data_IF_027090890540
#
_entry.id   IF_027090890540
#
_cell.length_a   1.000
_cell.length_b   1.000
_cell.length_c   1.000
_cell.angle_alpha   90.00
_cell.angle_beta   90.00
_cell.angle_gamma   90.00
#
_symmetry.space_group_name_H-M   'P 1'
#
loop_
_entity.id
_entity.type
_entity.pdbx_description
1 polymer ?
#
# COMPACT_ATOMS: atom_id res chain seq x y z
N UNK A 1 8.65 3.11 24.33
CA UNK A 1 8.78 1.54 24.29
C UNK A 1 9.51 1.30 23.16
N UNK A 2 10.09 0.15 23.59
CA UNK A 2 11.17 -0.27 22.38
C UNK A 2 10.60 -0.87 21.50
N UNK A 3 9.47 -1.68 22.07
CA UNK A 3 8.48 -2.40 21.06
C UNK A 3 8.16 -1.89 19.55
N UNK A 4 7.45 -0.52 20.44
CA UNK A 4 6.37 0.10 19.15
C UNK A 4 7.61 0.25 17.70
N UNK A 5 8.35 0.70 18.11
CA UNK A 5 9.71 1.33 17.20
C UNK A 5 9.89 0.05 15.67
N UNK A 6 9.68 -1.44 16.40
CA UNK A 6 10.11 -2.19 15.28
C UNK A 6 8.63 -3.13 15.10
N UNK A 7 7.94 -2.73 15.63
CA UNK A 7 6.95 -3.23 15.54
C UNK A 7 5.98 -2.77 14.63
N UNK A 8 6.56 -1.69 14.26
CA UNK A 8 5.43 -0.35 13.87
C UNK A 8 6.41 1.07 13.22
N UNK A 9 7.26 0.94 12.65
CA UNK A 9 8.07 1.79 12.41
C UNK A 9 7.85 3.47 11.90
N UNK A 10 6.36 3.21 10.85
CA UNK A 10 5.76 4.35 10.55
C UNK A 10 5.35 5.32 11.58
N UNK A 11 4.86 3.92 12.90
CA UNK A 11 4.46 5.12 14.20
C UNK A 11 5.44 5.58 15.36
N UNK A 12 6.64 4.72 14.93
CA UNK A 12 7.56 4.78 16.14
C UNK A 12 8.50 6.23 15.51
N UNK A 13 8.43 6.92 14.31
CA UNK A 13 9.48 7.84 13.52
C UNK A 13 8.88 9.08 14.29
N UNK A 14 8.29 9.26 15.09
CA UNK A 14 7.81 11.10 15.60
C UNK A 14 6.05 11.14 14.74
N UNK A 15 5.80 10.36 14.69
CA UNK A 15 4.04 9.99 14.40
C UNK A 15 2.99 9.87 15.30
N UNK A 16 3.13 10.18 16.87
CA UNK A 16 2.33 10.21 17.84
C UNK A 16 2.13 11.62 17.61
N UNK A 17 0.67 12.12 17.83
CA UNK A 17 -0.04 13.00 17.80
C UNK A 17 -0.09 13.87 19.07
N UNK A 18 -0.38 12.47 20.19
CA UNK A 18 -0.55 12.88 21.56
C UNK A 18 -0.53 11.37 22.10
N UNK A 19 -0.11 11.88 23.73
CA UNK A 19 -0.26 10.75 24.85
C UNK A 19 1.47 10.66 25.17
N UNK A 20 1.75 9.36 26.25
CA UNK A 20 2.98 9.24 26.65
C UNK A 20 3.12 7.68 26.52
N UNK A 21 4.35 7.11 25.69
CA UNK A 21 4.49 6.33 24.99
C UNK A 21 5.89 5.65 25.96
N UNK A 22 5.78 5.75 26.87
CA UNK A 22 7.61 5.75 27.96
C UNK A 22 7.05 4.65 28.74
N UNK A 23 5.62 4.86 29.17
CA UNK A 23 4.83 3.38 29.93
C UNK A 23 3.88 2.78 29.18
N UNK A 24 3.65 2.48 27.49
CA UNK A 24 3.19 1.71 26.86
C UNK A 24 3.27 0.28 27.00
N UNK A 25 2.52 -0.40 27.42
CA UNK A 25 2.43 -1.60 28.07
C UNK A 25 2.49 -2.70 29.04
N UNK A 26 2.85 -1.28 30.15
CA UNK A 26 2.31 -1.31 31.58
C UNK A 26 1.64 -1.76 31.86
N UNK A 27 0.06 -0.88 31.25
CA UNK A 27 -0.97 -1.44 31.69
C UNK A 27 -1.39 -0.67 32.90
N UNK A 28 -2.95 -0.01 33.57
CA UNK A 28 -3.14 0.71 34.62
C UNK A 28 -4.52 0.03 34.48
N UNK A 29 -4.71 -0.31 35.89
CA UNK A 29 -5.66 -0.83 36.78
C UNK A 29 -6.90 -1.87 36.02
N UNK A 30 -5.40 -3.31 35.84
CA UNK A 30 -6.13 -4.37 35.00
C UNK A 30 -6.28 -4.42 33.66
N UNK A 31 -6.34 -2.78 32.67
CA UNK A 31 -6.48 -2.46 31.59
C UNK A 31 -5.42 -2.45 30.84
N UNK A 32 -4.94 -2.95 29.67
CA UNK A 32 -3.97 -3.17 28.87
C UNK A 32 -3.93 -1.90 28.02
N UNK A 33 -3.42 -1.45 27.22
CA UNK A 33 -3.00 -0.29 26.84
C UNK A 33 -3.22 -0.13 25.47
N UNK A 34 -3.78 0.74 24.71
CA UNK A 34 -4.26 1.02 23.14
C UNK A 34 -3.63 2.27 22.50
N UNK A 35 -2.98 2.14 21.38
CA UNK A 35 -3.01 3.51 20.43
C UNK A 35 -4.07 3.37 19.05
N UNK A 36 -4.63 4.33 18.99
CA UNK A 36 -5.84 4.60 18.62
C UNK A 36 -4.82 5.62 17.15
N UNK A 37 -5.86 5.61 15.95
CA UNK A 37 -5.54 6.32 14.85
C UNK A 37 -5.97 7.82 15.36
N UNK A 38 -5.73 8.88 14.71
CA UNK A 38 -6.56 10.35 14.80
C UNK A 38 -7.50 10.34 14.24
N UNK A 39 -8.01 9.59 12.94
CA UNK A 39 -9.64 9.74 12.61
C UNK A 39 -10.08 8.97 13.16
N UNK A 40 -9.65 7.79 13.71
CA UNK A 40 -10.75 6.77 14.74
C UNK A 40 -10.89 7.64 15.94
N UNK A 41 -10.24 8.42 16.53
CA UNK A 41 -10.02 8.74 17.78
C UNK A 41 -11.25 10.17 17.46
N UNK A 42 -11.41 11.02 16.18
CA UNK A 42 -12.41 11.68 16.23
C UNK A 42 -13.70 11.67 15.74
N UNK A 43 -13.69 10.17 14.84
CA UNK A 43 -14.82 9.52 14.44
C UNK A 43 -15.91 9.01 15.51
N UNK A 44 -14.88 8.60 16.75
CA UNK A 44 -15.48 7.74 17.69
C UNK A 44 -15.66 8.45 19.09
N UNK A 45 -15.09 9.70 19.08
CA UNK A 45 -15.21 10.79 20.20
C UNK A 45 -14.11 10.64 21.30
N UNK A 46 -13.32 9.14 20.63
CA UNK A 46 -12.50 8.88 21.68
C UNK A 46 -10.96 9.80 22.41
N UNK A 47 -10.78 9.96 23.64
CA UNK A 47 -9.88 10.95 24.07
C UNK A 47 -8.65 9.74 24.50
N UNK A 48 -7.89 10.38 25.26
CA UNK A 48 -6.42 9.79 26.13
C UNK A 48 -7.20 9.51 27.30
N UNK A 49 -6.84 7.80 28.10
CA UNK A 49 -7.77 7.76 28.95
C UNK A 49 -8.87 7.21 29.02
N UNK A 50 -9.55 7.21 27.71
CA UNK A 50 -10.77 6.56 27.47
C UNK A 50 -10.88 5.16 27.04
N UNK A 51 -12.10 4.39 27.81
CA UNK A 51 -11.88 3.08 27.03
C UNK A 51 -12.75 2.47 25.86
N UNK A 52 -11.97 1.47 25.39
CA UNK A 52 -12.11 1.22 24.10
C UNK A 52 -12.27 -0.51 24.02
N UNK A 53 -13.54 -1.05 23.77
CA UNK A 53 -13.72 -2.81 24.03
C UNK A 53 -13.69 -3.23 22.41
N UNK A 54 -13.04 -3.89 22.58
CA UNK A 54 -12.68 -4.92 21.26
C UNK A 54 -13.42 -6.28 21.36
N UNK A 55 -14.09 -6.50 20.11
CA UNK A 55 -14.76 -7.63 20.28
C UNK A 55 -14.49 -8.10 18.90
N UNK A 56 -13.41 -9.59 19.22
CA UNK A 56 -13.13 -10.48 18.14
C UNK A 56 -14.32 -11.26 17.38
N UNK A 57 -14.72 -11.45 16.30
CA UNK A 57 -15.96 -12.10 15.51
C UNK A 57 -15.74 -13.67 16.04
N UNK A 58 -14.13 -14.05 16.07
CA UNK A 58 -13.88 -15.30 16.21
C UNK A 58 -14.56 -16.19 17.66
N UNK A 59 -15.40 -16.70 17.57
CA UNK A 59 -16.27 -16.95 18.59
C UNK A 59 -15.33 -18.29 19.15
N UNK A 60 -15.93 -18.55 21.35
CA UNK A 60 -15.46 -19.82 21.15
C UNK A 60 -16.76 -20.61 21.68
N UNK A 61 -16.60 -21.82 20.42
CA UNK A 61 -17.52 -22.98 20.89
C UNK A 61 -17.64 -23.38 22.25
N UNK A 62 -18.42 -23.17 22.74
CA UNK A 62 -18.99 -23.51 24.65
C UNK A 62 -20.31 -24.33 24.36
N UNK A 63 -20.43 -24.90 25.15
CA UNK A 63 -21.56 -25.82 25.28
C UNK A 63 -22.90 -25.53 25.33
N UNK A 64 -22.68 -24.34 25.55
CA UNK A 64 -23.92 -23.39 25.53
C UNK A 64 -23.77 -22.45 24.34
N UNK A 65 -23.14 -22.48 23.15
CA UNK A 65 -23.11 -21.73 22.27
C UNK A 65 -21.77 -21.15 21.47
N UNK A 66 -22.13 -20.25 20.51
CA UNK A 66 -20.84 -19.39 20.27
C UNK A 66 -20.60 -18.32 21.02
N UNK A 67 -19.92 -17.66 22.08
CA UNK A 67 -19.24 -16.69 22.57
C UNK A 67 -18.56 -15.65 21.92
N UNK A 68 -18.37 -14.56 21.97
CA UNK A 68 -17.31 -13.68 21.31
C UNK A 68 -16.52 -13.41 22.35
N UNK A 69 -15.40 -13.11 21.53
CA UNK A 69 -14.19 -12.29 22.86
C UNK A 69 -14.61 -11.02 22.74
N UNK A 70 -14.43 -10.67 24.12
CA UNK A 70 -14.63 -9.17 24.60
C UNK A 70 -13.82 -8.54 25.38
N UNK A 71 -12.66 -7.66 24.99
CA UNK A 71 -11.41 -7.51 26.21
C UNK A 71 -11.61 -5.46 25.35
N UNK A 72 -11.75 -5.02 27.43
CA UNK A 72 -11.24 -3.69 26.91
C UNK A 72 -9.69 -3.36 27.40
N UNK A 73 -9.65 -2.15 26.67
CA UNK A 73 -8.28 -1.32 26.64
C UNK A 73 -8.51 0.06 26.60
N UNK A 74 -7.06 0.84 27.53
CA UNK A 74 -7.35 2.32 27.83
C UNK A 74 -6.42 2.70 26.56
N UNK A 75 -7.14 3.71 26.06
CA UNK A 75 -6.52 5.11 24.88
C UNK A 75 -5.02 5.37 25.67
N UNK A 76 -3.86 5.27 25.82
CA UNK A 76 -2.59 5.85 25.96
C UNK A 76 -2.11 6.75 25.07
N UNK A 77 -2.66 7.06 23.89
CA UNK A 77 -2.15 7.73 22.79
C UNK A 77 -3.00 7.86 21.00
N UNK A 78 -2.37 8.63 20.64
CA UNK A 78 -3.05 8.90 19.20
C UNK A 78 -1.69 9.03 18.17
N UNK A 79 -1.59 8.45 17.09
CA UNK A 79 -1.24 8.02 16.17
C UNK A 79 -1.75 8.83 15.17
N UNK A 80 -0.87 9.37 14.24
CA UNK A 80 -1.37 9.72 12.93
C UNK A 80 -0.36 9.38 11.98
N UNK A 81 -0.58 8.47 10.49
CA UNK A 81 0.43 8.19 9.41
C UNK A 81 -0.01 8.80 8.63
N UNK A 82 -0.98 8.94 8.18
CA UNK A 82 -1.51 10.17 6.98
C UNK A 82 -2.13 9.09 6.08
N UNK A 83 -2.35 8.26 6.35
CA UNK A 83 -3.13 7.39 5.12
C UNK A 83 -4.76 6.71 5.90
N UNK A 84 -5.30 7.36 5.49
CA UNK A 84 -6.82 6.99 6.40
C UNK A 84 -7.07 6.02 6.45
N UNK A 85 -7.17 4.86 6.08
CA UNK A 85 -7.18 3.88 6.09
C UNK A 85 -6.41 3.27 7.66
N UNK A 86 -4.86 3.58 7.83
CA UNK A 86 -4.70 3.33 8.83
C UNK A 86 -4.76 3.99 9.72
N UNK A 87 -4.87 5.70 9.87
CA UNK A 87 -5.86 6.45 10.82
C UNK A 87 -7.28 6.07 11.32
N UNK A 88 -7.95 5.37 10.85
CA UNK A 88 -9.92 4.94 11.01
C UNK A 88 -9.73 3.66 11.37
N UNK A 89 -8.70 2.96 11.03
CA UNK A 89 -9.37 1.39 10.94
C UNK A 89 -8.09 0.88 12.36
N UNK A 90 -6.72 1.36 11.95
CA UNK A 90 -5.70 0.08 13.17
C UNK A 90 -6.10 0.66 14.69
N UNK A 91 -5.56 -0.28 15.19
CA UNK A 91 -5.03 0.47 16.41
C UNK A 91 -3.92 -0.76 16.98
N UNK A 92 -3.16 -0.05 17.84
CA UNK A 92 -2.19 -0.78 18.45
C UNK A 92 -1.99 -0.86 19.58
N UNK A 93 -1.77 -2.73 19.91
CA UNK A 93 -1.89 -2.94 21.32
C UNK A 93 -0.32 -3.55 21.59
N UNK A 94 -0.27 -3.90 22.68
CA UNK A 94 1.14 -4.78 23.34
C UNK A 94 1.27 -5.95 22.72
N UNK A 95 1.90 -6.83 22.26
CA UNK A 95 2.07 -7.92 21.81
C UNK A 95 1.41 -8.92 22.68
N UNK A 96 1.86 -9.06 24.35
CA UNK A 96 1.45 -9.89 25.25
C UNK A 96 -0.36 -9.81 25.45
N UNK A 97 -0.73 -8.65 25.10
CA UNK A 97 -2.62 -8.22 25.32
C UNK A 97 -3.14 -8.80 24.15
N UNK A 98 -2.37 -8.71 23.14
CA UNK A 98 -2.66 -9.45 21.73
C UNK A 98 -3.06 -10.97 21.53
N UNK A 99 -1.94 -11.10 21.98
CA UNK A 99 -1.43 -12.95 22.32
C UNK A 99 -2.79 -13.28 23.45
N UNK A 100 -3.04 -12.74 24.18
CA UNK A 100 -4.17 -13.27 25.21
C UNK A 100 -5.40 -13.01 24.70
N UNK A 101 -6.13 -11.81 23.48
CA UNK A 101 -7.22 -11.74 23.57
C UNK A 101 -7.51 -12.69 22.22
N UNK A 102 -6.08 -12.78 20.87
CA UNK A 102 -6.32 -13.71 20.16
C UNK A 102 -6.41 -15.41 20.70
N UNK A 103 -5.63 -15.95 21.47
CA UNK A 103 -4.98 -16.76 22.41
C UNK A 103 -4.08 -17.49 21.62
N UNK A 104 -3.41 -16.73 21.20
CA UNK A 104 -2.26 -17.34 20.48
C UNK A 104 -1.34 -17.07 21.41
N UNK A 105 -0.16 -18.47 20.93
CA UNK A 105 0.54 -18.95 21.92
C UNK A 105 1.61 -17.96 22.67
N UNK A 106 2.15 -18.12 23.53
CA UNK A 106 3.29 -17.44 24.31
C UNK A 106 4.49 -17.43 22.99
N UNK A 107 4.90 -16.29 22.48
CA UNK A 107 6.20 -16.54 21.39
C UNK A 107 5.60 -16.64 20.19
N UNK A 108 4.25 -16.72 19.44
CA UNK A 108 3.75 -17.00 18.12
C UNK A 108 3.06 -15.73 18.02
N UNK A 109 3.32 -15.88 16.76
CA UNK A 109 3.01 -14.68 16.06
C UNK A 109 2.13 -14.77 14.96
N UNK A 110 0.87 -14.35 14.48
CA UNK A 110 0.45 -14.52 13.12
C UNK A 110 0.81 -14.70 11.90
N UNK A 111 1.03 -12.84 11.90
CA UNK A 111 2.08 -12.23 10.89
C UNK A 111 3.20 -11.66 11.29
N UNK A 112 4.63 -11.42 10.30
CA UNK A 112 5.21 -10.49 10.50
C UNK A 112 5.68 -9.75 9.55
N UNK A 113 5.34 -8.35 9.89
CA UNK A 113 5.98 -7.32 9.19
C UNK A 113 7.38 -7.12 8.83
N UNK A 114 8.57 -6.98 7.74
CA UNK A 114 9.78 -7.04 7.28
C UNK A 114 9.88 -6.13 6.60
N UNK A 115 10.23 -4.69 7.29
CA UNK A 115 10.70 -3.49 6.12
C UNK A 115 12.11 -3.38 5.54
N UNK A 116 12.19 -3.42 4.49
CA UNK A 116 13.57 -2.87 3.87
C UNK A 116 13.59 -1.90 3.35
N UNK A 117 15.20 -1.74 3.38
CA UNK A 117 15.69 0.26 2.91
C UNK A 117 14.91 0.17 1.68
N UNK A 118 15.50 -0.44 1.03
CA UNK A 118 15.02 -0.04 -0.57
C UNK A 118 13.38 -0.95 -0.57
N UNK A 119 12.44 -0.20 -1.14
CA UNK A 119 11.24 -1.33 -1.62
C UNK A 119 11.20 -2.27 -2.78
N UNK A 120 12.38 -1.83 -3.75
CA UNK A 120 12.76 -2.63 -4.98
C UNK A 120 13.43 -3.62 -4.76
N UNK A 121 13.85 -4.13 -3.54
CA UNK A 121 14.89 -5.23 -2.91
C UNK A 121 13.85 -6.54 -2.29
N UNK A 122 12.62 -6.08 -2.54
CA UNK A 122 11.79 -7.35 -2.30
C UNK A 122 11.94 -8.59 -3.28
N UNK A 123 12.46 -8.58 -4.35
CA UNK A 123 12.27 -9.90 -5.28
C UNK A 123 13.60 -10.66 -4.69
N UNK A 124 14.90 -10.20 -4.57
CA UNK A 124 15.40 -11.03 -4.45
C UNK A 124 16.22 -11.12 -2.97
N UNK A 125 15.33 -10.19 -2.25
CA UNK A 125 15.16 -10.46 -0.18
C UNK A 125 14.18 -11.26 -0.19
N UNK A 126 13.48 -11.61 -0.74
CA UNK A 126 12.30 -12.68 -0.37
C UNK A 126 12.82 -14.10 -0.61
N UNK A 127 13.70 -14.94 -1.08
CA UNK A 127 14.34 -16.22 -0.71
C UNK A 127 14.92 -16.71 0.08
N UNK A 128 15.58 -15.07 0.43
CA UNK A 128 16.58 -15.05 1.53
C UNK A 128 15.46 -15.22 3.25
N UNK A 129 14.25 -14.71 3.15
CA UNK A 129 13.44 -14.33 4.11
C UNK A 129 12.73 -16.02 4.29
N UNK A 130 12.59 -16.59 3.08
CA UNK A 130 11.67 -18.15 2.97
C UNK A 130 12.97 -18.79 3.98
N UNK A 131 13.94 -18.75 3.54
CA UNK A 131 15.02 -19.56 3.95
C UNK A 131 15.28 -19.82 5.07
N UNK A 132 15.64 -18.17 6.18
CA UNK A 132 15.53 -17.72 7.15
C UNK A 132 14.15 -18.46 8.18
N UNK A 133 13.34 -18.32 7.71
CA UNK A 133 11.92 -18.52 8.33
C UNK A 133 11.99 -20.01 8.92
N UNK A 134 12.77 -21.19 7.63
CA UNK A 134 12.86 -22.31 8.34
C UNK A 134 11.97 -23.73 7.90
N UNK A 135 10.61 -22.62 7.55
CA UNK A 135 9.34 -23.49 7.38
C UNK A 135 8.65 -22.51 6.03
N UNK A 136 7.51 -23.22 5.47
CA UNK A 136 7.35 -22.39 4.35
C UNK A 136 5.78 -21.97 4.85
N UNK A 137 6.00 -20.07 4.54
CA UNK A 137 5.45 -19.28 5.06
C UNK A 137 4.97 -18.79 3.77
N UNK A 138 3.41 -17.78 4.10
CA UNK A 138 2.81 -17.55 3.03
C UNK A 138 3.69 -16.32 2.79
N UNK A 139 4.72 -15.22 2.16
CA UNK A 139 4.67 -14.59 2.10
C UNK A 139 4.11 -13.18 1.05
N UNK A 140 4.05 -11.90 0.99
CA UNK A 140 2.46 -11.47 0.33
C UNK A 140 3.68 -9.74 0.60
N UNK A 141 4.07 -9.55 -0.34
CA UNK A 141 4.72 -8.15 -0.36
C UNK A 141 3.54 -7.00 -1.26
N UNK A 142 4.42 -6.09 -1.24
CA UNK A 142 3.80 -4.71 -1.41
C UNK A 142 3.17 -4.63 -2.54
N UNK A 143 3.74 -5.35 -3.79
CA UNK A 143 3.49 -5.24 -4.97
C UNK A 143 2.36 -6.01 -5.48
N UNK A 144 2.31 -7.24 -4.94
CA UNK A 144 1.20 -8.62 -4.64
C UNK A 144 -0.16 -8.01 -3.90
N UNK A 145 0.34 -7.17 -2.92
CA UNK A 145 -0.85 -6.78 -2.22
C UNK A 145 -1.50 -6.09 -2.74
N UNK A 146 -0.50 -4.77 -4.26
CA UNK A 146 -1.49 -4.05 -4.86
C UNK A 146 -1.71 -4.60 -6.20
N UNK A 147 -1.59 -5.62 -6.66
CA UNK A 147 -1.62 -6.13 -8.08
C UNK A 147 -2.52 -5.44 -8.63
N UNK A 148 -3.91 -5.04 -8.46
CA UNK A 148 -4.71 -4.77 -9.52
C UNK A 148 -4.08 -3.36 -9.76
N UNK A 149 -3.81 -2.24 -8.95
CA UNK A 149 -3.00 -1.22 -9.17
C UNK A 149 -2.12 -1.53 -9.97
N UNK A 150 -1.08 -2.12 -9.86
CA UNK A 150 0.13 -2.69 -11.04
C UNK A 150 -0.68 -2.76 -12.41
N UNK A 151 -1.39 -3.85 -12.40
CA UNK A 151 -2.12 -4.11 -13.24
C UNK A 151 -2.76 -3.05 -13.86
N UNK A 152 -3.75 -2.34 -13.62
CA UNK A 152 -4.03 -0.86 -13.76
C UNK A 152 -3.02 -0.07 -14.97
N UNK A 153 -1.75 0.41 -14.18
CA UNK A 153 -0.88 1.03 -14.53
C UNK A 153 -0.30 0.71 -15.69
N UNK A 154 -0.03 -0.66 -15.97
CA UNK A 154 0.60 -1.56 -17.20
C UNK A 154 -0.45 -1.53 -18.32
N UNK A 155 -1.70 -1.82 -17.99
CA UNK A 155 -2.92 -1.18 -18.75
C UNK A 155 -2.98 0.08 -19.69
N UNK A 156 -2.64 1.10 -18.53
CA UNK A 156 -2.12 2.24 -19.29
C UNK A 156 -1.45 2.70 -20.29
N UNK A 157 -0.42 2.49 -19.91
CA UNK A 157 1.05 2.41 -20.83
C UNK A 157 0.98 1.59 -21.87
N UNK A 158 0.28 0.50 -22.18
CA UNK A 158 0.03 0.09 -23.49
C UNK A 158 -0.97 0.56 -24.12
N UNK A 159 -2.05 1.26 -23.58
CA UNK A 159 -3.00 1.97 -24.54
C UNK A 159 -2.07 3.13 -24.62
N UNK A 160 -1.88 3.82 -24.25
CA UNK A 160 -0.81 5.00 -24.12
C UNK A 160 -0.13 4.72 -25.28
N UNK A 161 0.82 3.43 -25.26
CA UNK A 161 1.77 3.39 -26.55
C UNK A 161 1.00 3.23 -27.96
N UNK A 162 -0.04 2.31 -27.86
CA UNK A 162 -0.85 1.53 -28.81
C UNK A 162 -1.64 3.33 -29.84
N UNK A 163 -1.91 4.30 -28.89
CA UNK A 163 -2.69 5.49 -29.26
C UNK A 163 -1.42 6.16 -29.74
N UNK A 164 0.12 6.51 -29.24
CA UNK A 164 0.84 7.46 -29.77
C UNK A 164 1.27 6.48 -30.59
N UNK A 165 1.59 4.99 -31.09
CA UNK A 165 2.00 4.51 -31.87
C UNK A 165 0.54 5.09 -33.62
N UNK A 166 -0.41 4.80 -33.28
CA UNK A 166 -1.25 5.53 -34.00
C UNK A 166 -1.45 6.69 -34.77
N UNK A 167 -1.22 7.69 -33.67
CA UNK A 167 -0.78 9.17 -34.41
C UNK A 167 0.18 9.15 -35.02
N UNK A 168 1.28 8.39 -35.02
CA UNK A 168 2.72 8.51 -35.43
C UNK A 168 2.44 7.55 -37.14
N UNK A 169 1.29 7.09 -37.27
CA UNK A 169 1.29 6.59 -38.63
C UNK A 169 0.08 7.54 -39.32
N UNK A 170 -0.59 8.21 -38.48
CA UNK A 170 -1.20 9.09 -39.41
C UNK A 170 -1.02 10.13 -40.01
N UNK A 171 0.25 10.81 -39.21
CA UNK A 171 0.96 11.56 -39.35
C UNK A 171 2.21 11.29 -40.11
N UNK A 172 2.32 9.83 -40.17
CA UNK A 172 3.61 9.52 -41.44
C UNK A 172 2.53 9.48 -42.81
N UNK A 173 1.33 9.19 -42.68
CA UNK A 173 0.36 9.35 -43.98
C UNK A 173 0.03 10.31 -44.41
N UNK A 174 -0.04 11.50 -43.84
CA UNK A 174 -0.54 12.88 -44.14
C UNK A 174 1.25 13.21 -44.39
N UNK A 175 2.21 13.24 -44.23
CA UNK A 175 3.20 13.75 -44.97
C UNK A 175 3.72 12.94 -46.20
N UNK A 176 3.35 11.66 -46.37
CA UNK A 176 3.53 11.00 -47.38
C UNK A 176 2.49 11.47 -48.72
N UNK A 177 1.34 11.57 -48.35
CA UNK A 177 0.49 12.32 -49.27
C UNK A 177 0.43 13.80 -49.62
N UNK A 178 1.17 14.38 -48.72
CA UNK A 178 1.75 15.91 -49.39
C UNK A 178 3.06 15.90 -50.20
N UNK A 179 3.50 15.07 -50.08
CA UNK A 179 5.19 14.90 -50.47
C UNK A 179 4.79 14.15 -51.97
N UNK A 180 3.58 13.63 -52.35
CA UNK A 180 3.10 12.51 -53.51
C UNK A 180 2.82 14.09 -54.27
N UNK A 181 1.86 14.33 -53.51
CA UNK A 181 1.24 15.98 -53.99
C UNK A 181 2.18 17.11 -54.77
N UNK A 182 3.24 17.21 -53.86
CA UNK A 182 4.09 18.30 -54.14
C UNK A 182 5.00 17.95 -55.24
N UNK A 183 5.32 16.25 -55.36
CA UNK A 183 6.16 15.72 -56.82
C UNK A 183 5.59 15.73 -58.09
N UNK A 184 3.89 15.77 -57.87
CA UNK A 184 2.95 15.53 -59.10
C UNK A 184 3.12 17.26 -59.44
N UNK A 185 2.78 18.38 -58.43
CA UNK A 185 2.95 19.28 -59.06
C UNK A 185 3.85 19.73 -59.92
N UNK A 186 5.54 19.31 -58.71
CA UNK A 186 6.70 19.66 -59.50
C UNK A 186 6.89 19.10 -60.51
N UNK A 187 6.72 17.92 -61.20
CA UNK A 187 6.42 16.98 -61.90
C UNK A 187 5.99 17.68 -63.52
N UNK A 188 4.58 18.37 -63.29
CA UNK A 188 3.72 19.06 -64.22
C UNK A 188 4.69 20.15 -64.49
N UNK A 189 5.50 21.00 -63.95
CA UNK A 189 6.31 22.23 -64.02
C UNK A 189 7.26 21.99 -64.84
N UNK A 190 8.14 20.84 -64.23
CA UNK A 190 9.28 20.29 -64.84
C UNK A 190 9.19 19.85 -66.57
N UNK A 191 7.67 19.15 -66.77
CA UNK A 191 7.32 18.83 -67.74
C UNK A 191 7.17 20.21 -69.08
N UNK A 192 6.57 21.08 -68.69
CA UNK A 192 6.41 22.41 -69.40
C UNK A 192 7.71 22.75 -70.02
N UNK A 193 8.63 22.88 -68.57
CA UNK A 193 10.22 23.49 -68.74
C UNK A 193 11.19 22.51 -70.00
N UNK A 194 10.68 21.38 -69.94
CA UNK A 194 11.71 20.19 -71.35
C UNK A 194 10.77 20.75 -72.66
N UNK A 195 9.37 20.81 -72.49
CA UNK A 195 9.00 21.22 -73.56
C UNK A 195 9.49 22.78 -74.30
N UNK A 196 9.75 23.04 -73.11
CA UNK A 196 10.57 24.87 -73.37
C UNK A 196 11.90 24.61 -74.16
N UNK A 197 12.41 23.41 -74.08
CA UNK A 197 14.27 23.27 -74.23
C UNK A 197 15.07 23.50 -73.31
N UNK A 198 14.57 23.28 -71.69
CA UNK A 198 15.57 22.58 -70.66
C UNK A 198 15.72 21.97 -70.71
N UNK A 199 17.57 21.54 -70.70
CA UNK A 199 18.09 20.26 -70.29
C UNK A 199 18.11 19.82 -69.36
N UNK A 200 18.89 18.65 -68.71
CA UNK A 200 19.15 18.08 -67.77
C UNK A 200 20.21 19.16 -67.20
#
# INVERSE_FOLDING_TARGET
APGIGLAAPQVGQGRIVDGDLSKFGVGRDGLSDVLVGSRFAQKYGVTIGSRVTLIAPQSQNTAFGSVPRIKSFRVRGRFEIGMYEYDSSFLFVPLKAAQTFFRVGAGRVSTLEVMLTSPDDVRWVRPLIGEAAGEPVRMVDWQRANASFFNAIQVERNVMFLILTLIIVVVAFNVISGLIMMVKDKGRDIAILRTMGATR
#
